data_IF_447328205921
#
_entry.id   IF_447328205921
#
_cell.length_a   1.000
_cell.length_b   1.000
_cell.length_c   1.000
_cell.angle_alpha   90.00
_cell.angle_beta   90.00
_cell.angle_gamma   90.00
#
_symmetry.space_group_name_H-M   'P 1'
#
loop_
_entity.id
_entity.type
_entity.pdbx_description
1 polymer ?
#
# COMPACT_ATOMS: atom_id res chain seq x y z
N UNK A 1 -1.49 -0.72 -4.14
CA UNK A 1 -0.45 0.46 -3.55
C UNK A 1 0.70 0.02 -3.13
N UNK A 2 0.64 -1.51 -2.42
CA UNK A 2 2.33 -1.58 -1.42
C UNK A 2 3.57 -1.82 -2.88
N UNK A 3 3.20 -2.03 -3.64
CA UNK A 3 4.29 -2.38 -4.72
C UNK A 3 4.39 -0.86 -5.61
N UNK A 4 3.20 0.26 -5.81
CA UNK A 4 3.84 1.36 -6.15
C UNK A 4 4.74 2.46 -4.85
N UNK A 5 4.56 2.26 -3.45
CA UNK A 5 5.22 2.29 -2.69
C UNK A 5 6.87 2.16 -2.61
N UNK A 6 6.82 0.39 -2.94
CA UNK A 6 8.48 0.03 -3.75
C UNK A 6 9.15 0.99 -4.76
N UNK A 7 8.18 1.37 -5.51
CA UNK A 7 8.50 1.95 -6.90
C UNK A 7 8.79 2.97 -6.63
N UNK A 8 8.03 3.82 -5.64
CA UNK A 8 8.41 5.12 -5.76
C UNK A 8 9.62 5.58 -4.60
N UNK A 9 10.11 4.35 -3.21
CA UNK A 9 11.26 4.21 -2.58
C UNK A 9 12.68 3.71 -3.32
N UNK A 10 12.54 2.40 -4.41
CA UNK A 10 13.50 2.64 -5.75
C UNK A 10 13.92 3.64 -6.57
N UNK A 11 12.65 4.76 -7.02
CA UNK A 11 13.33 6.37 -7.53
C UNK A 11 14.13 6.77 -6.35
N UNK A 12 13.71 7.64 -5.32
CA UNK A 12 14.49 7.62 -4.48
C UNK A 12 16.03 7.21 -3.80
N UNK A 13 16.28 5.92 -3.96
CA UNK A 13 17.41 5.24 -3.74
C UNK A 13 18.35 6.01 -4.71
N UNK A 14 18.84 6.87 -4.78
CA UNK A 14 19.77 7.43 -5.88
C UNK A 14 21.33 7.07 -5.84
N UNK A 15 21.77 6.60 -4.74
CA UNK A 15 22.95 5.96 -4.73
C UNK A 15 22.95 4.16 -4.78
N UNK A 16 21.54 4.01 -5.09
CA UNK A 16 21.38 2.27 -5.66
C UNK A 16 21.77 1.39 -3.93
N UNK A 17 21.93 2.54 -2.94
CA UNK A 17 22.37 1.52 -1.49
C UNK A 17 21.13 0.37 -1.05
N UNK A 18 20.23 0.45 -1.80
CA UNK A 18 19.24 -0.31 -1.28
C UNK A 18 18.42 -1.20 -2.09
N UNK A 19 18.41 -0.97 -3.47
CA UNK A 19 18.76 -1.50 -4.79
C UNK A 19 19.55 -2.48 -5.34
N UNK A 20 20.76 -2.60 -4.88
CA UNK A 20 21.54 -3.31 -4.76
C UNK A 20 21.70 -5.14 -4.65
N UNK A 21 21.47 -5.61 -5.90
CA UNK A 21 21.47 -7.14 -5.63
C UNK A 21 22.41 -7.96 -4.73
N UNK A 22 23.59 -7.40 -4.58
CA UNK A 22 24.54 -7.84 -3.37
C UNK A 22 24.16 -7.71 -1.64
N UNK A 23 23.00 -6.56 -1.62
CA UNK A 23 22.13 -6.50 -0.44
C UNK A 23 21.15 -7.56 -0.45
N UNK A 24 21.26 -8.10 0.94
CA UNK A 24 19.97 -9.17 0.95
C UNK A 24 19.64 -8.81 2.52
N UNK A 25 17.84 -8.47 2.79
CA UNK A 25 17.23 -8.06 2.09
C UNK A 25 17.53 -6.44 1.42
N UNK A 26 17.30 -6.41 0.00
CA UNK A 26 17.33 -5.42 -0.62
C UNK A 26 15.56 -4.98 -1.29
N UNK A 27 15.25 -3.74 -1.51
CA UNK A 27 13.75 -3.45 -1.88
C UNK A 27 13.37 -4.13 -3.29
N UNK A 28 13.93 -4.69 -4.08
CA UNK A 28 13.56 -5.44 -5.17
C UNK A 28 13.15 -6.87 -4.36
N UNK A 29 13.64 -7.15 -3.63
CA UNK A 29 13.58 -8.71 -2.36
C UNK A 29 12.57 -8.10 -1.64
N UNK A 30 11.58 -7.39 -1.83
CA UNK A 30 10.86 -6.88 -0.91
C UNK A 30 9.49 -6.98 -1.44
N UNK A 31 9.73 -6.98 -2.66
CA UNK A 31 8.71 -6.99 -3.70
C UNK A 31 7.82 -8.78 -3.75
N UNK A 32 8.92 -9.63 -3.37
CA UNK A 32 8.60 -10.74 -3.12
C UNK A 32 7.47 -11.19 -2.00
N UNK A 33 8.02 -10.32 -1.37
CA UNK A 33 7.22 -10.58 0.19
C UNK A 33 6.12 -9.61 0.37
N UNK A 34 5.30 -8.76 -0.69
CA UNK A 34 4.33 -7.99 -0.69
C UNK A 34 3.27 -8.91 -0.22
N UNK A 35 2.91 -9.81 -0.79
CA UNK A 35 1.40 -11.12 -0.21
C UNK A 35 1.51 -11.34 1.26
N UNK A 36 3.11 -11.27 1.79
CA UNK A 36 2.34 -11.94 2.91
C UNK A 36 2.38 -10.88 4.09
N UNK A 37 2.30 -9.57 3.67
CA UNK A 37 1.57 -8.56 4.60
C UNK A 37 -0.20 -8.29 4.75
N UNK A 38 -1.09 -8.49 5.81
CA UNK A 38 -2.15 -8.69 5.81
C UNK A 38 -2.68 -6.84 6.05
N UNK A 39 -1.73 -5.92 6.08
CA UNK A 39 -2.30 -4.77 6.15
C UNK A 39 -0.73 -3.65 5.99
N UNK A 40 -1.67 -2.24 5.62
CA UNK A 40 -0.74 -1.05 5.23
C UNK A 40 -0.08 -1.11 6.31
N UNK A 41 0.29 -1.13 7.23
CA UNK A 41 0.53 -0.79 8.40
C UNK A 41 1.42 -1.70 8.84
N UNK A 42 1.13 -2.94 9.04
CA UNK A 42 1.99 -4.25 8.51
C UNK A 42 3.38 -3.59 7.66
N UNK A 43 2.88 -3.62 6.71
CA UNK A 43 3.77 -3.68 5.84
C UNK A 43 4.78 -1.76 5.78
N UNK A 44 4.17 -0.96 6.35
CA UNK A 44 4.89 0.09 7.20
C UNK A 44 6.06 0.22 7.60
N UNK A 45 5.51 -0.71 8.91
CA UNK A 45 6.61 -1.18 10.17
C UNK A 45 7.99 -1.78 9.61
N UNK A 46 6.99 -2.94 8.57
CA UNK A 46 8.62 -3.34 7.60
C UNK A 46 9.51 -3.04 7.01
N UNK A 47 8.85 -2.06 6.25
CA UNK A 47 9.64 -0.99 5.60
C UNK A 47 10.75 0.23 6.79
N UNK A 48 10.05 0.17 7.62
CA UNK A 48 11.08 0.96 9.05
C UNK A 48 12.25 0.17 9.05
N UNK A 49 11.33 -1.34 9.57
CA UNK A 49 12.58 -2.08 10.29
C UNK A 49 13.42 -2.51 9.38
N UNK A 50 13.52 -2.50 8.20
CA UNK A 50 14.59 -2.55 7.04
C UNK A 50 15.49 -1.99 7.47
N UNK A 51 15.09 -0.70 7.19
CA UNK A 51 15.78 0.65 7.05
C UNK A 51 16.91 0.64 8.63
N UNK A 52 15.96 0.44 9.74
CA UNK A 52 16.48 0.26 11.14
C UNK A 52 18.20 -0.74 11.26
N UNK A 53 17.70 -2.06 10.59
CA UNK A 53 18.35 -3.18 10.71
C UNK A 53 19.51 -2.48 10.01
N UNK A 54 19.11 -1.79 8.49
CA UNK A 54 21.11 -1.02 7.96
C UNK A 54 21.53 -0.32 8.91
N UNK A 55 20.77 0.43 9.79
CA UNK A 55 21.56 1.45 10.57
C UNK A 55 22.35 0.98 11.90
N UNK A 56 21.68 -0.21 12.31
CA UNK A 56 22.36 -0.53 13.17
C UNK A 56 23.55 -1.22 12.92
N UNK A 57 23.46 -1.89 11.76
CA UNK A 57 24.96 -2.54 11.18
C UNK A 57 25.87 -1.63 10.49
N UNK A 58 25.74 0.02 10.30
CA UNK A 58 26.20 0.83 9.54
C UNK A 58 26.41 1.74 10.39
N UNK A 59 27.74 2.60 10.22
CA UNK A 59 28.88 3.32 11.07
C UNK A 59 27.80 4.57 10.75
N UNK A 60 27.85 5.12 12.08
CA UNK A 60 27.06 6.30 12.08
C UNK A 60 27.46 7.61 11.17
N UNK A 61 29.03 7.78 10.76
CA UNK A 61 29.61 8.47 9.72
C UNK A 61 29.18 8.07 7.92
N UNK A 62 28.66 6.84 7.86
CA UNK A 62 28.43 6.12 6.59
C UNK A 62 27.49 6.79 5.73
N UNK A 63 27.63 6.19 4.90
CA UNK A 63 26.60 7.06 3.25
C UNK A 63 25.22 5.87 4.05
N UNK A 64 25.41 5.02 4.03
CA UNK A 64 24.02 3.75 4.17
C UNK A 64 23.47 4.31 5.51
N UNK A 65 23.86 4.98 6.71
CA UNK A 65 23.46 5.56 7.65
C UNK A 65 22.45 6.70 7.69
N UNK A 66 22.91 7.37 6.89
CA UNK A 66 22.40 8.74 6.80
C UNK A 66 20.99 8.72 5.40
N UNK A 67 21.36 8.16 4.63
CA UNK A 67 20.38 7.31 3.63
C UNK A 67 19.21 6.90 3.92
N UNK A 68 19.40 5.66 5.18
CA UNK A 68 18.13 5.37 5.90
C UNK A 68 17.76 5.75 6.65
N UNK A 69 18.09 6.89 7.75
CA UNK A 69 17.28 7.49 8.32
C UNK A 69 16.64 8.73 6.86
N UNK A 70 17.18 8.92 6.11
CA UNK A 70 16.17 9.77 5.17
C UNK A 70 15.50 8.98 4.26
N UNK A 71 15.63 7.34 4.28
CA UNK A 71 14.33 6.57 3.91
C UNK A 71 13.58 6.58 4.79
N UNK A 72 13.37 6.24 5.75
CA UNK A 72 12.58 5.85 6.95
C UNK A 72 11.63 7.18 7.03
N UNK A 73 12.29 8.34 7.26
CA UNK A 73 11.20 9.86 6.94
C UNK A 73 10.18 9.77 5.46
N UNK A 74 10.96 9.07 4.65
CA UNK A 74 10.25 9.01 3.50
C UNK A 74 9.19 8.23 3.14
N UNK A 75 9.28 6.67 3.89
CA UNK A 75 8.54 6.18 4.38
C UNK A 75 7.09 6.62 4.98
N UNK A 76 7.49 6.85 5.81
CA UNK A 76 6.61 8.03 6.97
C UNK A 76 5.17 8.70 6.31
N UNK A 77 6.55 9.93 5.43
CA UNK A 77 5.72 10.43 4.25
C UNK A 77 4.25 10.04 3.97
N UNK A 78 5.25 9.11 2.81
CA UNK A 78 3.82 8.46 1.37
C UNK A 78 3.08 7.77 3.02
N UNK A 79 3.65 7.32 3.87
CA UNK A 79 1.92 6.48 4.75
C UNK A 79 1.23 7.60 5.15
N UNK A 80 1.53 8.76 5.16
CA UNK A 80 0.85 10.08 6.19
C UNK A 80 0.22 10.70 4.41
N UNK A 81 0.60 10.38 3.64
CA UNK A 81 -0.02 11.09 2.16
C UNK A 81 -0.96 9.68 1.90
N UNK A 82 -1.38 8.65 2.30
CA UNK A 82 -2.60 7.89 1.99
C UNK A 82 -3.68 8.47 2.89
N UNK A 83 -4.68 8.50 1.93
CA UNK A 83 -6.28 8.67 2.86
C UNK A 83 -6.66 7.71 3.74
N UNK A 84 -7.19 8.15 4.77
CA UNK A 84 -7.14 7.35 5.74
C UNK A 84 -8.33 7.22 5.34
N UNK A 85 -9.14 5.86 5.49
CA UNK A 85 -11.06 5.69 5.92
C UNK A 85 -11.55 6.18 6.59
N UNK A 86 -10.83 6.70 7.51
CA UNK A 86 -11.63 7.67 8.65
C UNK A 86 -12.16 9.37 7.61
N UNK A 87 -11.13 9.49 6.50
CA UNK A 87 -10.84 10.65 5.98
C UNK A 87 -12.32 10.95 4.79
N UNK A 88 -12.65 9.41 4.34
CA UNK A 88 -13.35 9.21 3.23
C UNK A 88 -15.01 8.71 4.22
N UNK A 89 -15.29 10.15 4.89
CA UNK A 89 -16.98 10.15 5.22
C UNK A 89 -17.72 10.33 4.35
N UNK A 90 -17.34 10.10 3.10
CA UNK A 90 -18.34 10.47 1.70
C UNK A 90 -18.79 8.61 2.10
N UNK A 91 -20.67 9.04 2.00
CA UNK A 91 -20.90 7.88 2.03
C UNK A 91 -21.11 6.70 0.68
N UNK A 92 -20.19 6.07 0.45
CA UNK A 92 -19.71 5.37 -0.98
C UNK A 92 -21.05 4.35 -1.27
N UNK A 93 -22.21 4.23 -0.19
CA UNK A 93 -23.11 3.45 0.03
C UNK A 93 -23.78 3.49 -1.13
N UNK A 94 -23.62 4.28 -2.14
CA UNK A 94 -24.44 4.26 -3.45
C UNK A 94 -23.30 4.03 -4.61
N UNK A 95 -22.19 4.23 -4.57
CA UNK A 95 -21.31 3.93 -5.77
C UNK A 95 -21.06 2.30 -5.48
N UNK A 96 -20.91 1.80 -3.88
CA UNK A 96 -20.90 0.16 -4.31
C UNK A 96 -21.89 -0.65 -4.35
N UNK A 97 -23.24 0.21 -3.76
CA UNK A 97 -24.52 -0.65 -4.38
C UNK A 97 -24.75 -0.57 -6.28
N UNK A 98 -24.18 0.33 -6.68
CA UNK A 98 -24.20 0.46 -8.33
C UNK A 98 -23.08 -0.05 -8.77
N UNK A 99 -21.71 -0.61 -7.86
CA UNK A 99 -21.05 -1.70 -9.01
C UNK A 99 -21.46 -2.79 -8.69
N UNK A 100 -22.12 -3.21 -7.56
CA UNK A 100 -22.29 -4.54 -7.27
C UNK A 100 -24.19 -4.78 -8.04
N UNK A 101 -24.99 -3.53 -8.73
CA UNK A 101 -25.78 -3.66 -9.42
C UNK A 101 -25.43 -4.29 -10.70
N UNK A 102 -24.47 -3.60 -11.48
CA UNK A 102 -24.11 -3.03 -12.56
C UNK A 102 -23.62 -4.73 -12.88
N UNK A 103 -22.90 -4.96 -11.56
CA UNK A 103 -21.91 -6.81 -11.66
C UNK A 103 -23.17 -7.74 -11.97
N UNK A 104 -24.21 -7.47 -11.41
CA UNK A 104 -25.33 -8.76 -11.71
C UNK A 104 -26.62 -8.38 -12.18
N UNK A 105 -26.39 -7.20 -13.10
CA UNK A 105 -27.33 -6.96 -14.44
C UNK A 105 -26.35 -7.57 -15.34
N UNK A 106 -25.40 -8.01 -15.46
CA UNK A 106 -24.78 -9.04 -16.38
C UNK A 106 -25.08 -10.56 -16.45
N UNK A 107 -25.52 -10.63 -15.04
CA UNK A 107 -25.78 -12.18 -15.01
C UNK A 107 -27.56 -12.30 -14.99
N UNK A 108 -28.07 -11.58 -15.43
CA UNK A 108 -29.35 -11.59 -14.67
C UNK A 108 -30.28 -10.63 -16.16
N UNK A 109 -30.57 -11.70 -17.14
CA UNK A 109 -31.49 -11.10 -18.16
C UNK A 109 -32.49 -10.39 -17.84
N UNK A 110 -33.39 -9.62 -18.02
CA UNK A 110 -34.66 -8.84 -18.24
C UNK A 110 -34.76 -8.52 -16.64
N UNK A 111 -34.10 -8.34 -15.54
CA UNK A 111 -35.12 -7.40 -14.38
C UNK A 111 -34.56 -6.16 -14.56
N UNK A 112 -35.74 -5.89 -13.99
CA UNK A 112 -35.44 -4.26 -13.64
C UNK A 112 -34.46 -3.42 -12.79
N UNK A 113 -33.62 -2.80 -12.87
CA UNK A 113 -32.65 -2.15 -12.30
C UNK A 113 -32.53 -1.55 -11.15
N UNK A 114 -34.02 -1.28 -10.61
CA UNK A 114 -34.69 -0.78 -9.25
C UNK A 114 -34.50 -1.53 -8.57
N UNK A 115 -35.30 -2.93 -8.79
CA UNK A 115 -35.64 -3.91 -8.21
C UNK A 115 -34.13 -4.37 -7.55
N UNK A 116 -33.36 -4.61 -8.37
CA UNK A 116 -31.66 -5.40 -8.27
C UNK A 116 -31.12 -4.09 -7.39
N UNK A 117 -30.94 -3.17 -7.60
CA UNK A 117 -30.34 -2.13 -6.22
C UNK A 117 -31.08 -2.54 -5.21
N UNK A 118 -32.30 -2.18 -4.97
CA UNK A 118 -32.98 -2.80 -3.36
C UNK A 118 -32.83 -3.12 -3.10
N UNK A 119 -32.58 -4.86 -3.31
CA UNK A 119 -31.64 -6.16 -3.80
C UNK A 119 -30.40 -5.80 -2.40
N UNK A 120 -30.25 -5.28 -3.44
CA UNK A 120 -28.14 -4.93 -3.21
C UNK A 120 -28.25 -3.92 -2.06
N UNK A 121 -28.91 -2.99 -1.72
CA UNK A 121 -29.11 -2.36 -0.43
C UNK A 121 -29.42 -2.88 0.63
N UNK A 122 -30.32 -3.65 0.34
CA UNK A 122 -31.09 -4.33 1.56
C UNK A 122 -29.70 -5.49 2.58
N UNK A 123 -29.17 -5.93 1.07
CA UNK A 123 -27.73 -6.46 1.62
C UNK A 123 -26.41 -5.78 2.65
N UNK A 124 -26.28 -5.06 1.92
CA UNK A 124 -25.44 -4.35 2.98
C UNK A 124 -25.52 -3.09 3.77
N UNK A 125 -27.40 -3.29 4.00
CA UNK A 125 -27.59 -2.79 5.32
C UNK A 125 -27.41 -3.66 6.68
#
# INVERSE_FOLDING_TARGET
>A
MQYKIIELLIQEDSFKLFTNPKLNPNLNTIIQKIPSFTSLMEFKNYLIDFFKQIIVNASDESLEYYESFKMINFVERIFNEIPKPEDSCLDMTDEIIALYTESLLDFIEGNDNETLRKYVYTLLS
#
